data_IF_205904629882
#
_entry.id   IF_205904629882
#
_cell.length_a   1.000
_cell.length_b   1.000
_cell.length_c   1.000
_cell.angle_alpha   90.00
_cell.angle_beta   90.00
_cell.angle_gamma   90.00
#
_symmetry.space_group_name_H-M   'P 1'
#
loop_
_entity.id
_entity.type
_entity.pdbx_description
1 polymer ?
#
# COMPACT_ATOMS: atom_id res chain seq x y z
N UNK A 1 -11.26 28.91 -1.15
CA UNK A 1 -10.03 27.65 -1.30
C UNK A 1 -9.29 27.04 0.21
N UNK A 2 -9.59 25.71 -0.12
CA UNK A 2 -9.68 24.77 1.20
C UNK A 2 -8.09 25.00 1.89
N UNK A 3 -8.07 24.98 2.70
CA UNK A 3 -6.74 24.80 3.86
C UNK A 3 -6.53 23.49 3.65
N UNK A 4 -6.06 22.67 2.99
CA UNK A 4 -5.52 21.31 3.33
C UNK A 4 -4.74 21.34 4.48
N UNK A 5 -5.01 21.54 5.68
CA UNK A 5 -4.08 20.79 6.65
C UNK A 5 -4.49 19.28 6.96
N UNK A 6 -2.78 18.46 6.32
CA UNK A 6 -2.87 17.55 6.42
C UNK A 6 -1.76 17.16 5.46
N UNK A 7 -0.68 16.71 6.07
CA UNK A 7 0.49 16.13 5.36
C UNK A 7 1.17 17.24 4.35
N UNK A 8 2.41 18.12 4.50
CA UNK A 8 2.83 18.54 3.76
C UNK A 8 3.04 18.45 2.26
N UNK A 9 3.33 17.08 2.03
CA UNK A 9 3.05 16.31 1.25
C UNK A 9 2.13 14.78 0.98
N UNK A 10 2.22 14.34 -0.24
CA UNK A 10 1.39 13.40 0.09
C UNK A 10 1.65 12.09 0.34
N UNK A 11 1.32 11.40 0.80
CA UNK A 11 1.99 10.18 2.02
C UNK A 11 2.04 9.22 0.29
N UNK A 12 3.17 8.57 0.79
CA UNK A 12 3.85 7.31 -0.14
C UNK A 12 3.87 6.02 -0.22
N UNK A 13 2.78 5.33 -0.39
CA UNK A 13 2.92 3.91 -0.01
C UNK A 13 2.90 2.83 -1.38
N UNK A 14 3.86 1.98 -0.65
CA UNK A 14 4.18 0.77 -2.10
C UNK A 14 3.39 -0.66 -1.44
N UNK A 15 2.88 -1.44 -2.28
CA UNK A 15 2.25 -2.21 -1.91
C UNK A 15 3.29 -3.27 -3.16
N UNK A 16 3.65 -4.50 -1.91
CA UNK A 16 4.93 -5.30 -2.61
C UNK A 16 4.07 -6.97 -2.59
N UNK A 17 3.84 -7.14 -3.76
CA UNK A 17 3.99 -8.79 -3.88
C UNK A 17 4.89 -9.11 -4.18
N UNK A 18 5.30 -10.81 -3.33
CA UNK A 18 6.49 -11.45 -3.79
C UNK A 18 5.98 -12.94 -4.77
N UNK A 19 4.93 -13.38 -4.97
CA UNK A 19 4.43 -14.44 -5.58
C UNK A 19 3.13 -14.29 -7.29
N UNK A 20 2.97 -12.90 -6.98
CA UNK A 20 2.06 -12.74 -8.49
C UNK A 20 1.10 -11.06 -8.05
N UNK A 21 1.60 -10.37 -9.44
CA UNK A 21 1.36 -8.91 -9.65
C UNK A 21 -0.05 -8.25 -9.00
N UNK A 22 -1.30 -9.65 -9.29
CA UNK A 22 -2.32 -8.89 -9.12
C UNK A 22 -2.55 -8.24 -7.79
N UNK A 23 -2.65 -9.05 -6.46
CA UNK A 23 -2.94 -8.17 -5.00
C UNK A 23 -2.15 -6.84 -5.16
N UNK A 24 -0.79 -6.80 -5.61
CA UNK A 24 -0.45 -5.44 -5.27
C UNK A 24 -0.97 -4.32 -6.31
N UNK A 25 -0.98 -4.52 -8.02
CA UNK A 25 -2.11 -3.69 -8.57
C UNK A 25 -2.99 -3.34 -7.95
N UNK A 26 -4.31 -4.34 -7.74
CA UNK A 26 -5.61 -3.55 -7.23
C UNK A 26 -5.64 -3.36 -6.18
N UNK A 27 -4.74 -3.54 -4.66
CA UNK A 27 -4.24 -2.86 -3.46
C UNK A 27 -3.83 -1.60 -4.10
N UNK A 28 -2.53 -0.98 -4.68
CA UNK A 28 -2.62 0.46 -5.35
C UNK A 28 -3.48 0.53 -5.95
N UNK A 29 -4.15 0.30 -6.87
CA UNK A 29 -5.51 0.64 -7.27
C UNK A 29 -6.36 1.57 -6.46
N UNK A 30 -6.97 0.35 -5.67
CA UNK A 30 -8.00 0.85 -4.24
C UNK A 30 -7.27 2.32 -3.87
N UNK A 31 -6.07 1.55 -3.06
CA UNK A 31 -5.43 2.99 -2.30
C UNK A 31 -5.36 4.14 -3.12
N UNK A 32 -5.24 4.27 -4.17
CA UNK A 32 -5.33 5.72 -4.90
C UNK A 32 -6.59 6.04 -5.51
N UNK A 33 -7.81 5.12 -5.50
CA UNK A 33 -9.03 6.09 -5.88
C UNK A 33 -9.20 6.03 -4.64
N UNK A 34 -9.02 5.71 -3.52
CA UNK A 34 -9.39 6.32 -2.21
C UNK A 34 -8.87 7.88 -1.59
N UNK A 35 -7.44 7.78 -2.02
CA UNK A 35 -6.37 7.89 -1.24
C UNK A 35 -6.00 9.66 -2.15
N UNK A 36 -6.16 9.32 -3.39
CA UNK A 36 -6.05 10.46 -4.38
C UNK A 36 -5.10 11.76 -4.29
N UNK A 37 -5.95 12.74 -3.48
CA UNK A 37 -5.95 13.63 -2.84
C UNK A 37 -5.08 14.22 -2.21
N UNK A 38 -4.44 12.94 -1.33
CA UNK A 38 -3.99 13.30 0.02
C UNK A 38 -2.15 11.97 0.24
N UNK A 39 -2.94 11.03 -1.00
CA UNK A 39 -1.81 9.48 -0.87
C UNK A 39 -1.74 9.54 -2.03
N UNK A 40 -0.26 8.99 -2.73
CA UNK A 40 0.07 8.11 -4.06
C UNK A 40 0.29 6.56 -3.66
N UNK A 41 -0.42 5.58 -4.51
CA UNK A 41 0.00 4.86 -4.43
C UNK A 41 0.60 3.83 -5.41
N UNK A 42 1.74 3.04 -5.23
CA UNK A 42 2.55 2.39 -6.14
C UNK A 42 2.20 0.78 -6.11
N UNK A 43 2.11 0.09 -7.03
CA UNK A 43 2.46 -1.50 -6.90
C UNK A 43 4.28 -1.65 -7.33
N UNK A 44 4.28 -3.07 -6.30
CA UNK A 44 5.90 -3.40 -7.03
C UNK A 44 5.47 -4.92 -6.77
N UNK A 45 6.69 -5.35 -7.07
CA UNK A 45 6.87 -7.02 -7.22
C UNK A 45 8.39 -7.10 -7.09
N UNK A 46 8.60 -8.96 -6.41
CA UNK A 46 10.34 -9.09 -6.20
C UNK A 46 10.75 -9.22 -7.97
N UNK A 47 11.75 -9.64 -7.76
CA UNK A 47 12.41 -10.38 -9.48
C UNK A 47 12.08 -11.27 -9.54
N UNK A 48 11.92 -11.53 -10.88
CA UNK A 48 11.17 -13.10 -11.52
C UNK A 48 9.58 -12.91 -10.82
N UNK A 49 9.18 -12.20 -10.49
CA UNK A 49 7.13 -12.04 -10.54
C UNK A 49 7.25 -11.88 -12.22
N UNK A 50 6.31 -12.95 -13.11
CA UNK A 50 6.16 -12.01 -14.32
C UNK A 50 4.64 -11.31 -14.66
N UNK A 51 4.90 -10.43 -15.11
CA UNK A 51 3.46 -9.08 -15.26
C UNK A 51 4.28 -7.60 -15.67
N UNK A 52 3.54 -6.95 -15.83
CA UNK A 52 3.52 -5.40 -16.16
C UNK A 52 4.09 -4.63 -15.11
N UNK A 53 4.20 -5.26 -13.61
CA UNK A 53 4.58 -4.51 -12.42
C UNK A 53 5.66 -4.01 -12.19
N UNK A 54 6.70 -2.95 -11.85
CA UNK A 54 7.90 -2.76 -11.34
C UNK A 54 8.16 -3.74 -10.67
N UNK A 55 9.59 -4.15 -11.03
CA UNK A 55 10.52 -4.80 -9.64
C UNK A 55 10.65 -3.84 -8.59
N UNK A 56 10.31 -4.11 -7.19
CA UNK A 56 10.89 -3.14 -6.36
C UNK A 56 12.63 -3.07 -6.63
N UNK A 57 12.84 -1.54 -6.65
CA UNK A 57 14.20 -1.34 -6.38
C UNK A 57 14.45 0.15 -5.43
N UNK A 58 15.87 0.45 -4.84
CA UNK A 58 15.86 1.23 -4.04
C UNK A 58 15.36 2.89 -4.46
N UNK A 59 15.07 3.27 -5.17
CA UNK A 59 14.50 4.24 -5.93
C UNK A 59 13.11 4.50 -5.28
N UNK A 60 12.31 3.40 -5.47
CA UNK A 60 10.81 3.28 -5.00
C UNK A 60 10.97 3.03 -4.00
N UNK A 61 11.72 2.38 -2.70
CA UNK A 61 12.01 2.59 -1.34
C UNK A 61 12.30 3.87 -0.67
N UNK A 62 13.24 4.58 -1.56
CA UNK A 62 13.53 5.75 -1.01
C UNK A 62 12.27 7.04 -1.35
N UNK A 63 11.06 6.91 -2.03
CA UNK A 63 10.13 7.23 -1.95
C UNK A 63 9.46 6.87 -1.30
N UNK A 64 9.01 6.10 -1.08
CA UNK A 64 8.24 5.83 0.14
C UNK A 64 8.10 6.08 1.20
N UNK A 65 6.85 6.56 2.17
CA UNK A 65 6.60 6.28 3.79
C UNK A 65 6.10 5.60 4.05
N UNK A 66 5.43 4.52 3.45
CA UNK A 66 4.92 3.32 3.88
C UNK A 66 5.24 2.01 2.61
N UNK A 67 5.90 0.97 3.35
CA UNK A 67 5.60 -0.22 2.14
C UNK A 67 4.71 -1.19 2.99
N UNK A 68 3.65 -1.65 2.04
CA UNK A 68 3.26 -3.06 2.42
C UNK A 68 3.62 -4.34 1.49
N UNK A 69 3.48 -5.33 2.51
CA UNK A 69 4.04 -6.59 1.84
C UNK A 69 2.82 -7.58 1.61
N UNK A 70 2.20 -8.16 1.02
CA UNK A 70 1.12 -8.71 0.45
C UNK A 70 1.29 -10.29 0.49
N UNK A 71 2.68 -10.60 0.46
CA UNK A 71 2.48 -12.13 0.95
C UNK A 71 3.75 -12.61 1.17
N UNK A 72 3.76 -13.84 1.81
CA UNK A 72 4.92 -14.49 2.52
C UNK A 72 6.56 -14.33 2.46
N UNK A 73 6.27 -14.10 0.31
CA UNK A 73 7.65 -13.88 -0.22
C UNK A 73 7.96 -12.66 -0.20
N UNK A 74 7.38 -11.74 -0.39
CA UNK A 74 7.55 -10.00 -0.11
C UNK A 74 7.77 -9.83 1.12
N UNK A 75 6.93 -10.21 2.24
CA UNK A 75 8.08 -10.12 3.70
C UNK A 75 9.46 -11.03 4.03
N UNK A 76 9.35 -12.03 4.21
CA UNK A 76 10.87 -13.27 3.64
C UNK A 76 11.86 -11.57 3.16
N UNK A 77 11.61 -11.24 1.84
CA UNK A 77 12.22 -10.44 1.15
C UNK A 77 12.66 -9.28 1.38
N UNK A 78 11.75 -8.54 2.21
CA UNK A 78 11.47 -7.47 2.62
C UNK A 78 13.07 -6.55 3.42
N UNK A 79 13.27 -5.43 2.18
CA UNK A 79 14.90 -4.66 2.41
C UNK A 79 15.30 -4.07 3.95
N UNK A 80 16.07 -4.10 4.30
CA UNK A 80 15.93 -2.85 5.80
C UNK A 80 15.66 -2.12 5.51
N UNK A 81 14.82 -1.18 5.98
CA UNK A 81 13.95 0.23 6.10
C UNK A 81 14.92 1.19 6.64
N UNK A 82 15.16 1.85 6.05
CA UNK A 82 15.07 3.66 6.24
C UNK A 82 14.41 4.05 7.23
N UNK A 83 15.10 4.90 8.45
CA UNK A 83 14.53 5.61 9.17
C UNK A 83 13.40 6.69 8.53
N UNK A 84 11.97 6.21 9.25
CA UNK A 84 10.61 6.94 9.18
C UNK A 84 10.01 6.44 7.96
N UNK A 85 10.30 5.20 7.05
CA UNK A 85 9.67 4.20 6.32
C UNK A 85 8.68 2.93 7.42
N UNK A 86 7.27 3.27 7.42
CA UNK A 86 6.52 2.03 7.73
C UNK A 86 6.54 0.85 7.25
N UNK A 87 6.70 -0.27 8.00
CA UNK A 87 5.90 -1.59 7.18
C UNK A 87 5.00 -2.10 7.90
N UNK A 88 3.99 -2.50 6.67
CA UNK A 88 2.99 -3.45 7.42
C UNK A 88 3.17 -4.17 6.75
N UNK A 89 2.21 -6.17 7.28
CA UNK A 89 2.00 -7.41 6.27
C UNK A 89 0.76 -7.41 5.96
N UNK A 90 0.15 -7.51 4.84
CA UNK A 90 -1.14 -8.07 4.98
C UNK A 90 -1.10 -9.05 3.87
N UNK A 91 -1.03 -10.31 4.16
CA UNK A 91 -0.77 -11.71 3.21
C UNK A 91 -2.39 -11.93 2.60
N UNK A 92 -1.99 -11.91 1.61
CA UNK A 92 -3.57 -12.43 0.47
C UNK A 92 -3.07 -13.67 -0.27
N UNK A 93 -2.44 -14.77 0.64
CA UNK A 93 -2.22 -16.29 0.35
C UNK A 93 -3.78 -17.08 0.49
N UNK A 94 -3.92 -18.04 -0.20
CA UNK A 94 -3.43 -18.50 -1.17
C UNK A 94 -3.55 -17.70 -2.70
N UNK A 95 -3.29 -17.59 -3.52
CA UNK A 95 -3.51 -17.09 -4.61
C UNK A 95 -4.15 -18.12 -6.04
N UNK A 96 -5.30 -17.41 -6.29
CA UNK A 96 -6.14 -18.48 -7.26
C UNK A 96 -5.74 -19.35 -8.05
N UNK A 97 -6.08 -20.25 -8.73
CA UNK A 97 -5.50 -20.47 -9.77
C UNK A 97 -6.13 -19.36 -10.92
N UNK A 98 -5.64 -19.41 -12.27
CA UNK A 98 -6.53 -18.30 -13.44
C UNK A 98 -7.45 -18.83 -14.18
N UNK A 99 -7.73 -20.02 -13.49
CA UNK A 99 -9.24 -20.69 -13.99
C UNK A 99 -10.57 -20.31 -13.28
N UNK A 100 -9.72 -20.19 -11.66
CA UNK A 100 -10.85 -20.01 -11.07
C UNK A 100 -10.99 -18.14 -10.32
N UNK A 101 -12.29 -18.37 -11.13
CA UNK A 101 -12.93 -16.82 -11.21
C UNK A 101 -13.26 -16.27 -10.17
N UNK A 102 -14.12 -17.51 -9.26
CA UNK A 102 -15.11 -17.16 -8.05
C UNK A 102 -13.85 -16.58 -6.81
N UNK A 103 -12.74 -17.71 -6.60
CA UNK A 103 -11.42 -17.43 -6.18
C UNK A 103 -10.78 -15.73 -6.30
N UNK A 104 -10.58 -15.36 -7.52
CA UNK A 104 -10.16 -13.89 -8.07
C UNK A 104 -11.37 -13.70 -7.44
N UNK A 105 -12.29 -12.94 -7.63
CA UNK A 105 -13.47 -12.28 -7.04
C UNK A 105 -13.62 -11.89 -5.55
N UNK A 106 -13.11 -13.08 -5.02
CA UNK A 106 -12.87 -13.10 -3.35
C UNK A 106 -11.50 -12.91 -3.24
N UNK A 107 -10.56 -12.60 -3.68
CA UNK A 107 -9.34 -12.22 -3.59
C UNK A 107 -9.68 -10.68 -3.60
N UNK A 108 -10.06 -10.30 -4.66
CA UNK A 108 -10.09 -8.75 -5.08
C UNK A 108 -11.08 -8.31 -3.78
N UNK A 109 -12.37 -8.43 -3.22
CA UNK A 109 -12.79 -8.51 -2.19
C UNK A 109 -11.98 -7.95 -0.90
N UNK A 110 -11.75 -9.09 -0.44
CA UNK A 110 -10.41 -8.83 0.49
C UNK A 110 -9.38 -8.06 0.41
N UNK A 111 -8.89 -8.01 -0.87
CA UNK A 111 -7.52 -6.80 -0.79
C UNK A 111 -8.59 -5.29 -1.07
N UNK A 112 -9.61 -5.17 -1.46
CA UNK A 112 -10.30 -3.85 -1.03
C UNK A 112 -10.80 -3.62 0.29
N UNK A 113 -11.16 -4.52 0.48
CA UNK A 113 -11.49 -4.56 2.35
C UNK A 113 -10.32 -3.88 3.42
N UNK A 114 -9.31 -4.50 3.22
CA UNK A 114 -8.29 -4.44 3.68
C UNK A 114 -7.34 -2.97 3.46
N UNK A 115 -7.87 -2.66 2.29
CA UNK A 115 -7.19 -1.35 1.53
C UNK A 115 -7.75 -0.28 2.19
N UNK A 116 -9.27 -0.35 2.29
CA UNK A 116 -10.17 0.35 2.50
C UNK A 116 -9.87 0.99 4.45
N UNK A 117 -9.92 -0.21 4.93
CA UNK A 117 -9.38 -0.15 6.43
C UNK A 117 -8.49 0.48 7.07
N UNK A 118 -7.01 -0.06 6.11
CA UNK A 118 -5.83 1.06 6.03
C UNK A 118 -5.80 2.25 5.60
N UNK A 119 -7.00 2.68 4.80
CA UNK A 119 -6.77 3.83 4.39
C UNK A 119 -7.75 4.82 5.84
N UNK A 120 -8.68 4.33 5.90
CA UNK A 120 -9.31 4.82 7.05
C UNK A 120 -9.00 5.19 8.20
N UNK A 121 -8.00 4.05 8.31
CA UNK A 121 -7.23 4.10 9.87
C UNK A 121 -6.01 5.14 9.72
N UNK A 122 -5.54 5.52 8.47
CA UNK A 122 -4.59 6.52 8.48
C UNK A 122 -5.25 7.91 8.55
N UNK A 123 -6.37 8.02 7.88
CA UNK A 123 -7.19 9.24 8.02
C UNK A 123 -7.39 9.91 9.41
N UNK A 124 -8.00 8.41 10.24
CA UNK A 124 -8.33 8.74 11.78
C UNK A 124 -7.09 8.88 12.53
N UNK A 125 -5.72 9.05 12.02
CA UNK A 125 -4.47 9.25 12.72
C UNK A 125 -3.81 10.54 12.13
N UNK A 126 -3.92 10.48 10.91
CA UNK A 126 -4.05 12.24 10.51
C UNK A 126 -4.59 13.54 10.76
N UNK A 127 -6.02 12.97 11.31
CA UNK A 127 -7.28 14.23 12.17
C UNK A 127 -6.61 14.48 13.35
N UNK A 128 -6.12 13.28 14.17
CA UNK A 128 -6.03 13.61 15.56
C UNK A 128 -4.66 13.80 15.91
N UNK A 129 -3.53 13.60 15.02
CA UNK A 129 -2.21 14.41 14.79
C UNK A 129 -2.19 16.18 14.48
N UNK A 130 -3.38 16.59 13.55
CA UNK A 130 -3.81 18.25 13.44
C UNK A 130 -4.46 18.59 14.88
N UNK A 131 -5.29 17.68 15.29
CA UNK A 131 -5.97 18.30 16.16
C UNK A 131 -4.86 18.50 17.25
N UNK A 132 -3.85 17.89 17.91
CA UNK A 132 -2.48 18.41 18.81
C UNK A 132 -1.89 19.26 18.17
N UNK A 133 -1.97 19.54 17.04
CA UNK A 133 -0.80 20.68 16.28
C UNK A 133 -1.85 22.28 16.89
N UNK A 134 -2.69 22.23 17.05
CA UNK A 134 -4.02 23.72 16.89
C UNK A 134 -4.14 24.18 18.62
N UNK A 135 -3.19 23.65 19.57
CA UNK A 135 -3.22 23.99 20.72
C UNK A 135 -1.88 24.64 21.14
N UNK A 136 -0.92 25.36 20.16
CA UNK A 136 0.43 25.80 20.34
C UNK A 136 0.09 26.80 19.86
N UNK A 137 -1.20 27.59 19.07
CA UNK A 137 -0.87 28.81 19.11
C UNK A 137 -1.97 29.86 19.72
#
# INVERSE_FOLDING_TARGET
MAKNMGYKRRARVIFLGGLHPAPANLAAHYAQKLGREWLEARAAVLAGVEGDVPVLDEALLTWADLLVTLDQAAFAAKPILRAGVQHRHYPFEPIPAASDKDGWQALAARVRSRVEGMIGGMRLMQKAADEFNVEEE
#
